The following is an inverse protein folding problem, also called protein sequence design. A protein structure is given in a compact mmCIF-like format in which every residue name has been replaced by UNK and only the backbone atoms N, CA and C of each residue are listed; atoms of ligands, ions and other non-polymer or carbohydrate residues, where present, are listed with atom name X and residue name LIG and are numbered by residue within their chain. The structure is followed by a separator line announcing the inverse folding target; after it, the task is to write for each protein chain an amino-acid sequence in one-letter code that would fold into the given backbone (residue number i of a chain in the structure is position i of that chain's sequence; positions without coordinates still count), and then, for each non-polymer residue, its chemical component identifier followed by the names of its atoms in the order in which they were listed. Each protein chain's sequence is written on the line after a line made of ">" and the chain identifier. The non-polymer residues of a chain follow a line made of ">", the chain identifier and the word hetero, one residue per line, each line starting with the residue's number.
data_IF_063380002978
#
_entry.id   IF_063380002978
#
_cell.length_a   1.000
_cell.length_b   1.000
_cell.length_c   1.000
_cell.angle_alpha   90.00
_cell.angle_beta   90.00
_cell.angle_gamma   90.00
#
_symmetry.space_group_name_H-M   'P 1'
#
loop_
_entity.id
_entity.type
_entity.pdbx_description
1 polymer ?
#
# COMPACT_ATOMS: atom_id res chain seq x y z
N UNK A 1 -24.35 47.37 -13.41
CA UNK A 1 -24.09 45.99 -12.80
C UNK A 1 -22.66 45.67 -13.43
N UNK A 2 -21.70 45.42 -12.17
CA UNK A 2 -20.20 45.58 -12.44
C UNK A 2 -20.03 44.07 -12.79
N UNK A 3 -19.48 43.88 -13.88
CA UNK A 3 -18.73 42.45 -14.17
C UNK A 3 -16.90 42.53 -13.91
N UNK A 4 -16.55 43.15 -13.11
CA UNK A 4 -15.37 42.97 -12.11
C UNK A 4 -15.21 42.16 -11.22
N UNK A 5 -16.30 41.02 -10.95
CA UNK A 5 -16.22 39.58 -10.15
C UNK A 5 -16.03 38.08 -11.38
N UNK A 6 -15.88 38.10 -12.23
CA UNK A 6 -15.43 37.15 -13.26
C UNK A 6 -14.17 37.54 -14.04
N UNK A 7 -13.42 38.22 -13.99
CA UNK A 7 -12.25 38.16 -14.31
C UNK A 7 -11.28 37.39 -13.04
N UNK A 8 -10.99 38.19 -12.02
CA UNK A 8 -10.39 37.35 -10.69
C UNK A 8 -9.94 36.40 -10.50
N UNK A 9 -10.94 35.39 -10.68
CA UNK A 9 -11.09 34.07 -10.31
C UNK A 9 -9.92 32.99 -11.46
N UNK A 10 -9.87 33.50 -12.92
CA UNK A 10 -9.67 33.26 -13.88
C UNK A 10 -8.19 33.83 -14.15
N UNK A 11 -7.04 34.91 -13.51
CA UNK A 11 -6.42 35.48 -13.76
C UNK A 11 -5.39 33.90 -12.07
N UNK A 12 -6.05 34.04 -11.77
CA UNK A 12 -5.91 33.70 -10.04
C UNK A 12 -5.51 31.64 -10.28
N UNK A 13 -6.63 31.12 -11.16
CA UNK A 13 -6.32 30.28 -11.52
C UNK A 13 -5.03 29.70 -12.32
N UNK A 14 -4.51 30.43 -13.34
CA UNK A 14 -3.66 30.90 -14.39
C UNK A 14 -2.22 30.54 -13.67
N UNK A 15 -1.98 31.87 -12.73
CA UNK A 15 -1.12 32.35 -11.61
C UNK A 15 -0.96 30.48 -11.12
N UNK A 16 -1.70 30.00 -10.70
CA UNK A 16 -1.69 28.60 -10.15
C UNK A 16 -0.75 27.36 -10.62
N UNK A 17 -1.10 28.08 -11.93
CA UNK A 17 -0.84 26.53 -13.01
C UNK A 17 0.28 26.76 -13.15
N UNK A 18 1.17 27.61 -13.66
CA UNK A 18 1.64 28.68 -13.97
C UNK A 18 3.40 28.24 -12.53
N UNK A 19 2.81 28.64 -11.37
CA UNK A 19 3.82 28.25 -10.03
C UNK A 19 3.46 26.72 -10.36
N UNK A 20 2.28 25.65 -10.37
CA UNK A 20 2.56 24.14 -10.57
C UNK A 20 3.78 24.08 -11.18
N UNK A 21 3.53 24.60 -12.57
CA UNK A 21 4.58 24.18 -13.67
C UNK A 21 6.19 24.53 -13.30
N UNK A 22 6.51 25.49 -12.63
CA UNK A 22 7.66 25.85 -11.98
C UNK A 22 8.43 24.65 -11.16
N UNK A 23 7.26 24.25 -10.22
CA UNK A 23 7.73 23.90 -9.25
C UNK A 23 7.98 21.89 -10.08
N UNK A 24 7.14 21.88 -10.39
CA UNK A 24 7.17 20.65 -11.08
C UNK A 24 8.87 20.51 -12.10
N UNK A 25 8.62 21.21 -13.04
CA UNK A 25 10.26 21.74 -14.06
C UNK A 25 11.50 21.87 -13.15
N UNK A 26 11.73 22.57 -11.56
CA UNK A 26 12.38 22.16 -10.41
C UNK A 26 12.45 20.91 -9.87
N UNK A 27 11.66 20.00 -9.50
CA UNK A 27 11.53 18.69 -9.20
C UNK A 27 12.13 17.63 -10.19
N UNK A 28 11.65 17.73 -11.61
CA UNK A 28 12.20 16.95 -12.14
C UNK A 28 13.66 17.02 -13.03
N UNK A 29 14.31 18.63 -13.13
CA UNK A 29 15.31 19.05 -13.20
C UNK A 29 16.23 18.61 -12.51
N UNK A 30 16.12 18.07 -10.49
CA UNK A 30 16.63 17.69 -9.95
C UNK A 30 17.21 15.78 -10.00
N UNK A 31 16.38 15.38 -10.87
CA UNK A 31 16.20 13.73 -11.44
C UNK A 31 16.58 13.67 -12.57
N UNK A 32 16.66 14.25 -13.30
CA UNK A 32 17.02 14.61 -14.87
C UNK A 32 18.75 14.45 -15.00
N UNK A 33 19.02 13.56 -14.90
CA UNK A 33 20.77 13.13 -14.80
C UNK A 33 21.12 12.22 -13.65
N UNK A 34 20.21 11.93 -12.78
CA UNK A 34 20.32 10.74 -11.88
C UNK A 34 19.81 9.28 -12.39
N UNK A 35 18.31 9.52 -13.37
CA UNK A 35 18.36 7.93 -13.85
C UNK A 35 17.89 8.70 -15.55
N UNK A 36 18.20 6.89 -15.92
CA UNK A 36 17.73 6.96 -16.94
C UNK A 36 16.64 6.47 -17.46
N UNK A 37 15.00 7.47 -17.76
CA UNK A 37 13.88 7.36 -17.90
C UNK A 37 13.54 8.83 -18.52
N UNK A 38 12.77 8.68 -18.94
CA UNK A 38 11.87 10.05 -19.55
C UNK A 38 11.46 10.51 -18.38
N UNK A 39 11.58 11.71 -18.20
CA UNK A 39 10.40 12.48 -17.02
C UNK A 39 9.57 13.29 -18.00
N UNK A 40 8.09 12.97 -17.53
CA UNK A 40 7.38 14.11 -17.91
C UNK A 40 6.65 14.83 -16.78
N UNK A 41 6.08 16.36 -16.73
CA UNK A 41 5.55 16.97 -15.92
C UNK A 41 4.30 16.90 -16.12
N UNK A 42 3.55 17.28 -15.15
CA UNK A 42 2.00 17.49 -15.49
C UNK A 42 1.41 18.11 -13.99
N UNK A 43 0.37 18.96 -14.51
CA UNK A 43 -0.41 19.83 -13.41
C UNK A 43 -1.90 19.11 -13.66
N UNK A 44 -2.68 18.65 -12.28
CA UNK A 44 -3.41 18.23 -12.38
C UNK A 44 -4.31 18.93 -11.59
N UNK A 45 -5.53 19.79 -11.99
CA UNK A 45 -6.19 20.55 -11.04
C UNK A 45 -7.85 19.73 -10.19
N UNK A 46 -7.85 20.19 -9.23
CA UNK A 46 -8.95 19.52 -8.35
C UNK A 46 -8.48 19.09 -7.15
N UNK A 47 -9.23 18.60 -6.44
CA UNK A 47 -8.54 17.64 -4.74
C UNK A 47 -7.39 16.90 -4.94
N UNK A 48 -6.32 17.01 -4.09
CA UNK A 48 -5.06 15.71 -4.30
C UNK A 48 -6.02 14.17 -4.91
N UNK A 49 -6.47 14.13 -3.96
CA UNK A 49 -7.07 12.49 -3.88
C UNK A 49 -7.65 12.16 -5.11
N UNK A 50 -8.72 13.26 -5.43
CA UNK A 50 -9.82 13.21 -6.08
C UNK A 50 -9.17 13.13 -7.90
N UNK A 51 -8.17 13.91 -7.68
CA UNK A 51 -6.86 14.41 -9.18
C UNK A 51 -6.54 13.26 -9.51
N UNK A 52 -5.84 12.48 -8.37
CA UNK A 52 -4.25 11.48 -8.50
C UNK A 52 -5.17 10.10 -8.58
N UNK A 53 -6.74 9.60 -7.80
CA UNK A 53 -7.33 8.75 -8.40
C UNK A 53 -7.86 8.69 -9.76
N UNK A 54 -8.19 9.77 -10.19
CA UNK A 54 -8.62 9.98 -11.66
C UNK A 54 -7.39 9.25 -12.56
N UNK A 55 -6.43 10.23 -12.17
CA UNK A 55 -4.85 9.65 -12.73
C UNK A 55 -4.83 8.48 -12.84
N UNK A 56 -4.61 7.60 -11.64
CA UNK A 56 -4.24 6.69 -11.33
C UNK A 56 -4.58 5.30 -12.36
N UNK A 57 -5.98 5.58 -13.46
CA UNK A 57 -6.38 4.68 -14.21
C UNK A 57 -5.17 4.86 -15.25
N UNK A 58 -4.71 5.69 -15.71
CA UNK A 58 -3.45 5.25 -16.77
C UNK A 58 -1.99 5.34 -16.32
N UNK A 59 -1.65 5.30 -14.91
CA UNK A 59 -0.56 4.78 -14.58
C UNK A 59 0.06 3.12 -14.11
N UNK A 60 0.90 2.81 -13.75
CA UNK A 60 1.43 1.29 -13.46
C UNK A 60 1.17 1.46 -12.18
N UNK A 61 1.46 2.85 -11.33
CA UNK A 61 1.85 3.00 -10.07
C UNK A 61 1.45 4.66 -9.34
N UNK A 62 1.47 4.78 -8.67
CA UNK A 62 1.36 6.29 -7.61
C UNK A 62 2.79 6.14 -6.72
N UNK A 63 3.62 7.10 -6.65
CA UNK A 63 4.49 6.80 -5.65
C UNK A 63 3.99 8.50 -4.96
N UNK A 64 4.10 8.62 -3.26
CA UNK A 64 3.50 9.65 -2.58
C UNK A 64 4.28 9.34 -1.28
N UNK A 65 5.02 10.72 -0.63
CA UNK A 65 5.83 10.58 0.21
C UNK A 65 4.36 11.28 1.33
N UNK A 66 5.00 10.43 2.76
CA UNK A 66 3.97 10.52 3.96
C UNK A 66 4.36 11.93 4.13
N UNK A 67 5.74 13.01 3.78
CA UNK A 67 5.66 14.29 3.96
C UNK A 67 5.71 14.78 5.19
N UNK A 68 6.37 15.66 5.89
CA UNK A 68 6.26 16.27 7.33
C UNK A 68 5.17 17.49 7.37
N UNK A 69 4.96 17.49 8.41
CA UNK A 69 3.58 18.15 8.89
C UNK A 69 3.84 20.07 8.57
N UNK A 70 3.87 20.43 6.96
CA UNK A 70 4.12 21.65 7.18
C UNK A 70 3.03 22.51 6.48
N UNK A 71 1.94 21.77 6.34
CA UNK A 71 0.67 22.81 6.04
C UNK A 71 -0.36 22.23 6.17
N UNK A 72 -0.96 22.26 7.65
CA UNK A 72 -2.22 22.37 8.07
C UNK A 72 -3.06 21.30 7.79
N UNK A 73 -2.35 20.49 7.48
CA UNK A 73 -3.27 18.51 7.68
C UNK A 73 -2.28 17.85 7.56
N UNK A 74 -2.06 16.60 8.34
CA UNK A 74 -1.14 15.13 8.06
C UNK A 74 -1.13 14.96 6.57
N UNK A 75 0.09 14.88 6.26
CA UNK A 75 0.43 14.37 5.13
C UNK A 75 -0.20 12.78 4.32
N UNK A 76 -0.05 12.22 6.00
CA UNK A 76 -0.55 11.09 6.23
C UNK A 76 -2.01 10.77 5.79
N UNK A 77 -2.67 11.87 6.05
CA UNK A 77 -4.32 11.82 5.77
C UNK A 77 -4.50 11.60 4.12
N UNK A 78 -3.58 12.61 3.42
CA UNK A 78 -3.49 12.96 2.12
C UNK A 78 -2.97 11.59 1.29
N UNK A 79 -2.18 10.81 1.67
CA UNK A 79 -1.44 9.24 1.47
C UNK A 79 -2.61 8.45 1.64
N UNK A 80 -3.24 8.53 2.95
CA UNK A 80 -4.30 7.46 2.88
C UNK A 80 -5.24 8.00 1.94
N UNK A 81 -5.71 9.06 1.69
CA UNK A 81 -6.78 9.39 0.49
C UNK A 81 -6.89 8.97 -0.55
N UNK A 82 -5.08 9.09 -0.75
CA UNK A 82 -5.00 8.78 -2.13
C UNK A 82 -4.86 7.18 -2.65
N UNK A 83 -4.34 6.78 -1.69
CA UNK A 83 -4.29 5.28 -1.21
C UNK A 83 -5.54 4.13 -1.24
N UNK A 84 -6.87 4.86 -0.90
CA UNK A 84 -8.04 4.56 -1.17
C UNK A 84 -8.98 4.89 -1.99
N UNK A 85 -8.59 6.06 -2.95
CA UNK A 85 -9.10 6.85 -4.30
C UNK A 85 -8.54 5.89 -5.37
N UNK A 86 -7.35 5.46 -5.29
CA UNK A 86 -6.65 5.06 -6.67
C UNK A 86 -6.71 3.83 -7.24
N UNK A 87 -7.01 3.07 -8.23
CA UNK A 87 -7.29 2.39 -9.16
C UNK A 87 -5.89 1.50 -9.88
N UNK A 88 -4.64 1.70 -9.43
CA UNK A 88 -3.15 1.54 -9.43
C UNK A 88 -2.55 1.38 -8.03
N UNK A 89 -1.30 0.34 -7.71
CA UNK A 89 -0.58 0.29 -6.62
C UNK A 89 -0.33 1.48 -6.10
N UNK A 90 -0.26 1.98 -4.69
CA UNK A 90 -0.09 3.67 -4.29
C UNK A 90 1.03 3.05 -3.08
N UNK A 91 2.79 3.21 -3.36
CA UNK A 91 3.82 3.43 -2.90
C UNK A 91 3.61 4.69 -2.21
N UNK A 92 3.98 4.42 -0.98
CA UNK A 92 3.56 5.49 0.27
C UNK A 92 5.03 5.55 0.52
N UNK A 93 5.88 6.56 0.48
CA UNK A 93 7.59 6.70 1.01
C UNK A 93 7.56 7.77 2.38
N UNK A 94 8.64 7.38 3.42
CA UNK A 94 8.66 8.20 4.28
C UNK A 94 10.01 8.67 4.37
N UNK A 95 10.50 9.20 5.24
CA UNK A 95 11.88 9.64 5.64
C UNK A 95 12.81 8.78 6.18
N UNK A 96 12.35 7.42 6.38
CA UNK A 96 13.24 6.63 6.58
C UNK A 96 14.57 6.04 5.63
N UNK A 97 15.74 6.00 6.24
CA UNK A 97 16.60 5.58 5.33
C UNK A 97 16.33 3.98 5.04
N UNK A 98 16.81 3.22 3.94
CA UNK A 98 16.36 2.28 3.25
C UNK A 98 17.61 1.47 2.99
N UNK A 99 18.45 1.87 2.27
CA UNK A 99 19.72 1.90 1.98
C UNK A 99 20.07 0.14 2.61
N UNK A 100 20.11 0.05 4.00
CA UNK A 100 20.81 -0.94 4.76
C UNK A 100 19.74 -2.34 4.82
N UNK A 101 18.62 -1.24 4.03
CA UNK A 101 16.92 -2.59 4.45
C UNK A 101 16.73 -4.07 3.97
N UNK A 102 16.77 -4.95 4.01
CA UNK A 102 16.49 -6.39 3.62
C UNK A 102 15.42 -6.79 3.33
N UNK A 103 14.86 -7.35 2.15
CA UNK A 103 13.49 -8.53 2.13
C UNK A 103 12.45 -7.37 1.57
N UNK A 104 11.49 -7.90 1.29
CA UNK A 104 9.76 -7.52 1.17
C UNK A 104 9.40 -8.21 1.70
N UNK A 105 8.06 -7.88 3.00
CA UNK A 105 7.67 -8.09 3.49
C UNK A 105 5.80 -7.95 2.69
N UNK A 106 5.08 -9.15 2.96
CA UNK A 106 3.42 -8.75 2.57
C UNK A 106 2.49 -9.14 3.19
N UNK A 107 1.63 -8.45 3.82
CA UNK A 107 0.68 -8.93 4.70
C UNK A 107 -0.57 -9.73 3.84
N UNK A 108 -1.01 -10.64 4.31
CA UNK A 108 -2.11 -11.50 3.90
C UNK A 108 -2.98 -12.01 4.55
N UNK A 109 -4.56 -12.08 4.55
CA UNK A 109 -5.61 -12.43 4.97
C UNK A 109 -6.26 -13.71 4.27
N UNK A 110 -6.12 -14.33 3.26
CA UNK A 110 -6.79 -14.55 2.43
C UNK A 110 -7.85 -14.43 1.63
N UNK A 111 -7.67 -13.33 1.37
CA UNK A 111 -8.78 -12.53 0.68
C UNK A 111 -8.02 -12.31 -0.98
N UNK A 112 -8.57 -12.36 -2.15
CA UNK A 112 -8.59 -12.11 -3.08
C UNK A 112 -7.61 -10.74 -3.71
N UNK A 113 -7.97 -9.72 -2.58
CA UNK A 113 -6.76 -8.84 -2.45
C UNK A 113 -5.25 -9.29 -2.16
N UNK A 114 -5.21 -10.39 -0.80
CA UNK A 114 -3.97 -10.48 -0.43
C UNK A 114 -3.15 -11.54 -1.49
N UNK A 115 -3.95 -12.15 -2.46
CA UNK A 115 -3.13 -12.95 -3.10
C UNK A 115 -2.31 -12.00 -4.29
N UNK A 116 -3.65 -10.92 -4.54
CA UNK A 116 -3.05 -9.62 -5.35
C UNK A 116 -1.60 -9.14 -4.71
N UNK A 117 -1.65 -8.64 -3.52
CA UNK A 117 -0.62 -7.84 -3.09
C UNK A 117 0.39 -8.85 -2.81
N UNK A 118 0.27 -10.61 -2.44
CA UNK A 118 1.74 -11.13 -2.64
C UNK A 118 2.33 -11.42 -3.94
N UNK A 119 1.38 -11.20 -5.33
CA UNK A 119 1.91 -11.54 -6.10
C UNK A 119 2.75 -9.99 -6.54
N UNK A 120 2.00 -8.98 -5.80
CA UNK A 120 2.91 -7.83 -6.39
C UNK A 120 4.06 -8.10 -5.56
N UNK A 121 4.03 -8.53 -4.53
CA UNK A 121 5.65 -8.07 -3.46
C UNK A 121 6.44 -9.32 -4.15
N UNK A 122 5.93 -10.51 -4.43
CA UNK A 122 6.99 -11.69 -5.03
C UNK A 122 7.50 -11.24 -6.29
N UNK A 123 6.62 -10.19 -7.13
CA UNK A 123 7.56 -9.34 -9.18
C UNK A 123 8.30 -8.48 -8.25
N UNK A 124 8.35 -7.80 -7.27
CA UNK A 124 9.66 -6.68 -6.61
C UNK A 124 10.82 -7.43 -5.95
N UNK A 125 9.96 -8.60 -4.84
CA UNK A 125 11.30 -9.10 -4.37
C UNK A 125 12.34 -9.77 -5.58
N UNK A 126 11.65 -10.44 -6.65
CA UNK A 126 12.31 -11.07 -7.88
C UNK A 126 13.25 -9.96 -8.12
N UNK A 127 12.10 -9.33 -8.73
CA UNK A 127 13.02 -7.79 -9.51
C UNK A 127 14.58 -6.99 -8.60
N UNK A 128 14.29 -7.18 -7.46
CA UNK A 128 15.68 -6.73 -6.50
C UNK A 128 16.60 -7.86 -6.08
N UNK A 129 16.40 -9.38 -6.05
CA UNK A 129 17.20 -10.12 -5.35
C UNK A 129 16.79 -10.08 -4.33
N UNK A 130 15.66 -9.71 -3.81
CA UNK A 130 15.14 -10.08 -2.49
C UNK A 130 14.43 -11.40 -1.90
N UNK A 131 14.50 -11.51 -0.81
CA UNK A 131 13.66 -12.46 -0.10
C UNK A 131 12.16 -11.91 0.19
N UNK A 132 11.02 -12.93 -0.01
CA UNK A 132 9.52 -12.68 0.41
C UNK A 132 9.61 -13.13 1.32
N UNK A 133 9.12 -12.09 2.93
CA UNK A 133 8.46 -13.07 3.91
C UNK A 133 6.14 -12.50 3.72
N UNK A 134 6.27 -13.85 3.68
CA UNK A 134 4.31 -13.53 3.95
C UNK A 134 4.14 -13.78 5.28
N UNK A 135 3.61 -12.89 5.56
CA UNK A 135 2.82 -12.67 7.43
C UNK A 135 1.48 -13.01 6.99
N UNK A 136 1.17 -13.79 7.76
CA UNK A 136 -0.33 -14.30 8.13
C UNK A 136 -1.27 -13.70 9.37
N UNK A 137 -1.75 -12.65 9.75
CA UNK A 137 -1.53 -12.87 11.66
C UNK A 137 -3.26 -12.38 11.48
N UNK A 138 -3.26 -13.15 12.44
CA UNK A 138 -4.85 -12.97 13.16
C UNK A 138 -4.85 -13.20 14.74
N UNK A 139 -6.13 -12.84 15.50
CA UNK A 139 -5.82 -13.02 16.96
C UNK A 139 -6.38 -14.87 16.94
N UNK A 140 -5.01 -14.99 17.62
CA UNK A 140 -5.56 -16.64 17.88
C UNK A 140 -6.52 -17.02 18.83
N UNK A 141 -7.09 -18.20 19.21
CA UNK A 141 -8.18 -18.55 19.74
C UNK A 141 -8.03 -18.94 21.91
N UNK A 142 -6.40 -18.27 21.83
CA UNK A 142 -5.95 -18.72 23.27
C UNK A 142 -6.94 -17.71 24.50
N UNK A 143 -7.24 -16.40 24.21
CA UNK A 143 -8.42 -16.05 24.91
C UNK A 143 -9.66 -16.56 25.38
N UNK A 144 -9.89 -17.44 24.39
CA UNK A 144 -11.13 -18.06 24.49
C UNK A 144 -10.90 -19.95 25.07
N UNK A 145 -10.03 -20.17 25.03
CA UNK A 145 -9.40 -21.37 25.99
C UNK A 145 -9.21 -21.05 27.77
N UNK A 146 -8.46 -19.94 27.36
CA UNK A 146 -8.10 -19.20 29.04
C UNK A 146 -9.36 -19.23 29.56
N UNK A 147 -10.90 -18.82 28.82
CA UNK A 147 -12.06 -18.61 29.22
C UNK A 147 -12.86 -19.76 29.54
N UNK A 148 -12.44 -21.24 28.70
CA UNK A 148 -12.83 -22.29 29.05
C UNK A 148 -13.93 -22.43 27.68
N UNK A 149 -14.03 -21.11 27.11
CA UNK A 149 -14.96 -21.40 25.64
C UNK A 149 -14.75 -22.31 24.90
N UNK A 150 -13.12 -22.58 24.93
CA UNK A 150 -12.79 -23.38 23.74
C UNK A 150 -11.96 -24.44 23.90
N UNK A 151 -11.79 -25.85 23.59
CA UNK A 151 -11.11 -26.45 24.11
C UNK A 151 -9.44 -26.82 22.90
N UNK A 152 -8.44 -26.85 24.01
CA UNK A 152 -6.83 -26.56 22.74
C UNK A 152 -7.15 -27.67 21.34
N UNK A 153 -7.49 -28.73 21.36
CA UNK A 153 -7.88 -29.53 20.23
C UNK A 153 -8.55 -28.57 19.21
N UNK A 154 -9.76 -27.98 19.58
CA UNK A 154 -10.29 -26.99 18.46
C UNK A 154 -9.66 -25.60 18.52
N UNK A 155 -8.57 -25.17 19.29
CA UNK A 155 -7.83 -24.08 18.58
C UNK A 155 -6.87 -24.15 17.70
N UNK A 156 -6.09 -25.67 18.00
CA UNK A 156 -5.11 -25.77 17.33
C UNK A 156 -5.72 -26.23 15.86
N UNK A 157 -6.94 -26.52 16.00
CA UNK A 157 -7.61 -26.75 14.37
C UNK A 157 -7.81 -25.68 13.93
N UNK A 158 -8.13 -24.42 14.10
CA UNK A 158 -8.42 -23.26 13.63
C UNK A 158 -6.87 -22.79 13.20
N UNK A 159 -5.96 -22.76 13.96
CA UNK A 159 -4.48 -22.67 13.35
C UNK A 159 -4.08 -23.22 12.16
N UNK A 160 -4.19 -24.29 12.30
CA UNK A 160 -4.41 -25.64 11.08
C UNK A 160 -4.86 -24.85 9.84
N UNK A 161 -5.72 -24.62 10.22
CA UNK A 161 -6.80 -24.03 8.77
C UNK A 161 -6.71 -22.95 8.16
N UNK A 162 -6.02 -22.14 9.49
CA UNK A 162 -5.34 -20.76 8.66
C UNK A 162 -3.49 -20.82 8.18
N UNK A 163 -3.11 -22.28 8.92
CA UNK A 163 -1.67 -22.15 7.77
C UNK A 163 -2.16 -22.67 6.46
N UNK A 164 -2.91 -23.58 6.18
CA UNK A 164 -3.41 -24.06 4.95
C UNK A 164 -3.88 -22.84 4.18
N UNK A 165 -4.53 -21.61 4.69
CA UNK A 165 -4.56 -20.40 3.88
C UNK A 165 -3.66 -19.82 3.37
N UNK A 166 -3.11 -19.77 4.32
CA UNK A 166 -1.45 -18.94 4.30
C UNK A 166 -0.47 -19.61 2.98
N UNK A 167 -0.60 -20.81 3.28
CA UNK A 167 -0.18 -22.08 1.78
C UNK A 167 -0.71 -21.75 0.89
N UNK A 168 -2.32 -21.53 0.54
CA UNK A 168 -2.60 -21.50 -0.60
C UNK A 168 -2.61 -20.13 -1.05
N UNK A 169 -2.43 -19.09 -0.42
CA UNK A 169 -2.53 -17.85 -0.72
C UNK A 169 -0.99 -17.36 -1.62
N UNK A 170 -0.02 -18.44 -1.02
CA UNK A 170 1.24 -18.39 -1.98
C UNK A 170 1.52 -19.29 -3.13
N UNK A 171 0.90 -20.61 -3.28
CA UNK A 171 0.76 -21.49 -3.86
C UNK A 171 0.69 -21.18 -5.98
N UNK A 172 1.97 -21.38 -6.42
CA UNK A 172 1.90 -21.36 -7.82
C UNK A 172 3.34 -20.43 -7.62
N UNK A 173 3.53 -19.36 -6.63
CA UNK A 173 4.65 -18.48 -6.44
C UNK A 173 6.37 -19.52 -7.21
N UNK A 174 6.41 -20.20 -6.59
CA UNK A 174 7.54 -21.02 -7.06
C UNK A 174 7.29 -21.54 -8.85
N UNK A 175 5.95 -21.56 -9.11
CA UNK A 175 6.17 -21.84 -10.90
C UNK A 175 6.43 -20.33 -11.28
N UNK A 176 6.21 -19.19 -11.06
CA UNK A 176 6.05 -18.15 -11.52
C UNK A 176 8.09 -17.16 -11.08
N UNK A 177 8.30 -17.51 -10.07
CA UNK A 177 9.70 -17.07 -9.05
C UNK A 177 10.31 -17.84 -8.58
N UNK A 178 10.96 -19.48 -9.09
CA UNK A 178 12.02 -20.58 -9.11
C UNK A 178 12.82 -20.37 -7.93
N UNK A 179 13.43 -19.06 -8.70
CA UNK A 179 14.80 -18.75 -7.91
C UNK A 179 13.98 -18.06 -6.11
N UNK A 180 12.78 -17.38 -6.29
CA UNK A 180 12.48 -16.54 -4.97
C UNK A 180 12.27 -17.12 -3.69
N UNK A 181 13.08 -17.06 -3.07
CA UNK A 181 13.37 -17.24 -1.37
C UNK A 181 12.12 -16.91 -0.91
N UNK A 182 10.65 -17.61 -0.52
CA UNK A 182 9.49 -17.37 -0.16
C UNK A 182 8.98 -17.80 1.85
N UNK A 183 9.61 -17.41 2.28
CA UNK A 183 9.51 -16.84 4.17
C UNK A 183 7.28 -17.25 4.46
N UNK A 184 7.23 -18.20 5.54
CA UNK A 184 5.76 -17.86 5.72
C UNK A 184 5.86 -17.31 7.19
N UNK A 185 5.17 -16.68 7.62
CA UNK A 185 4.99 -16.30 8.94
C UNK A 185 3.80 -16.22 9.29
N UNK A 186 3.33 -17.65 10.33
CA UNK A 186 1.68 -17.15 11.02
C UNK A 186 2.16 -16.94 12.26
N UNK A 187 1.05 -15.42 13.00
CA UNK A 187 1.51 -14.86 13.76
C UNK A 187 -0.58 -14.91 14.39
N UNK A 188 -0.41 -15.54 15.56
CA UNK A 188 -1.27 -15.17 16.16
C UNK A 188 -1.75 -14.92 17.52
N UNK A 189 -0.84 -14.12 18.23
CA UNK A 189 -0.60 -13.51 19.31
C UNK A 189 -0.55 -11.99 19.44
N UNK A 190 -0.90 -11.42 17.70
CA UNK A 190 -1.16 -10.19 17.31
C UNK A 190 -1.72 -10.07 16.63
N UNK A 191 -2.40 -8.54 16.94
CA UNK A 191 -3.18 -7.72 15.62
C UNK A 191 -2.60 -7.84 14.60
N UNK A 192 -3.17 -8.10 13.15
CA UNK A 192 -2.77 -7.79 11.63
C UNK A 192 -1.62 -6.79 11.93
N UNK A 193 -2.02 -5.17 11.84
CA UNK A 193 -1.18 -4.26 11.24
C UNK A 193 -0.43 -4.05 12.72
N UNK A 194 -0.06 -4.60 14.05
CA UNK A 194 0.96 -4.45 14.40
C UNK A 194 2.28 -5.88 14.29
N UNK A 195 1.51 -6.72 13.70
CA UNK A 195 2.81 -7.61 13.51
C UNK A 195 3.26 -7.68 11.78
N UNK A 196 2.58 -7.03 11.42
CA UNK A 196 3.22 -6.25 10.19
C UNK A 196 3.63 -5.18 10.38
N UNK A 197 3.67 -4.13 10.76
CA UNK A 197 4.56 -3.31 11.23
C UNK A 197 6.11 -3.76 11.65
N UNK A 198 6.17 -4.98 13.35
CA UNK A 198 6.89 -5.68 13.49
C UNK A 198 7.63 -6.05 12.59
N UNK A 199 7.44 -7.11 11.62
CA UNK A 199 7.68 -7.57 10.44
C UNK A 199 8.66 -6.90 9.53
N UNK A 200 8.19 -5.75 9.31
CA UNK A 200 8.27 -4.43 7.97
C UNK A 200 9.57 -3.69 8.61
N UNK A 201 10.05 -4.26 10.33
CA UNK A 201 10.87 -3.06 10.61
C UNK A 201 12.25 -2.89 10.17
N UNK A 202 12.70 -4.44 9.52
CA UNK A 202 14.05 -4.03 9.12
C UNK A 202 13.95 -3.88 7.27
N UNK A 203 12.66 -4.19 6.51
CA UNK A 203 12.41 -4.85 5.76
C UNK A 203 12.37 -3.47 4.30
N UNK A 204 13.07 -3.68 3.43
CA UNK A 204 12.69 -3.01 2.21
C UNK A 204 11.71 -2.03 1.86
N UNK A 205 10.72 -3.03 1.48
CA UNK A 205 8.95 -2.77 1.65
C UNK A 205 8.07 -3.39 2.49
N UNK A 206 6.87 -2.65 2.47
CA UNK A 206 6.02 -3.58 2.83
C UNK A 206 4.79 -3.70 1.60
N UNK A 207 4.35 -4.55 1.44
CA UNK A 207 2.92 -4.61 0.56
C UNK A 207 1.78 -5.13 1.46
N UNK A 208 0.28 -4.30 0.94
CA UNK A 208 -0.68 -4.77 1.62
C UNK A 208 -1.78 -4.74 0.43
N UNK A 209 -2.62 -5.34 0.60
CA UNK A 209 -4.16 -5.29 0.24
C UNK A 209 -4.94 -3.47 0.37
N UNK A 210 -5.40 -3.48 -0.23
CA UNK A 210 -5.96 -1.73 0.45
C UNK A 210 -7.50 -2.35 1.35
N UNK A 211 -7.91 -3.83 0.86
CA UNK A 211 -8.80 -4.44 1.70
C UNK A 211 -8.81 -5.63 1.98
N UNK A 212 -9.41 -6.35 3.03
CA UNK A 212 -9.53 -7.93 3.54
C UNK A 212 -10.34 -8.11 3.67
N UNK A 213 -10.41 -9.49 4.40
CA UNK A 213 -11.93 -10.52 4.49
C UNK A 213 -12.67 -9.74 5.20
N UNK A 214 -12.37 -9.07 6.45
CA UNK A 214 -13.40 -7.89 6.91
C UNK A 214 -14.39 -6.98 6.04
N UNK A 215 -14.22 -7.13 5.39
CA UNK A 215 -14.46 -5.74 4.20
C UNK A 215 -15.39 -5.19 4.46
N UNK A 216 -15.93 -4.13 5.45
CA UNK A 216 -17.09 -3.20 5.53
C UNK A 216 -16.77 -2.64 3.89
N UNK A 217 -17.79 -3.24 2.98
CA UNK A 217 -17.79 -2.77 1.28
C UNK A 217 -17.93 -1.09 1.90
N UNK A 218 -18.32 -0.23 2.80
CA UNK A 218 -18.04 1.18 2.42
C UNK A 218 -16.98 1.90 2.94
N UNK A 219 -15.74 1.16 3.73
CA UNK A 219 -14.64 1.67 3.98
C UNK A 219 -13.69 1.54 2.40
N UNK A 220 -13.14 2.73 1.99
CA UNK A 220 -12.78 3.14 1.34
C UNK A 220 -11.10 2.05 1.48
N UNK A 221 -10.74 2.23 2.71
CA UNK A 221 -9.39 1.32 2.74
C UNK A 221 -9.81 0.33 4.07
N UNK A 222 -8.87 -0.50 4.34
CA UNK A 222 -8.73 -1.42 5.00
C UNK A 222 -8.60 -1.00 6.92
N UNK A 223 -8.70 -1.37 7.77
CA UNK A 223 -8.13 -1.34 9.00
C UNK A 223 -6.91 -1.39 9.04
N UNK A 224 -6.45 -2.44 8.51
CA UNK A 224 -4.68 -2.72 8.64
C UNK A 224 -4.18 -2.45 7.62
N UNK A 225 -4.68 -1.53 6.39
CA UNK A 225 -3.83 -1.17 5.40
C UNK A 225 -4.12 0.59 6.34
N UNK A 226 -5.08 0.33 6.79
CA UNK A 226 -4.94 2.36 7.61
C UNK A 226 -3.74 2.49 8.73
N UNK A 227 -3.87 1.43 9.39
CA UNK A 227 -2.52 1.04 10.70
C UNK A 227 -1.14 1.36 10.31
N UNK A 228 -0.72 0.16 9.25
CA UNK A 228 0.03 0.28 8.82
C UNK A 228 0.73 1.34 7.91
N UNK A 229 -0.13 2.12 7.16
CA UNK A 229 0.15 3.56 6.81
C UNK A 229 0.27 5.02 7.78
N UNK A 230 -0.37 4.57 8.66
CA UNK A 230 -0.28 5.25 9.87
C UNK A 230 1.22 4.99 10.45
N UNK A 231 1.83 4.08 10.89
CA UNK A 231 2.87 4.05 11.41
C UNK A 231 4.05 3.54 10.15
N UNK A 232 3.46 3.95 9.29
CA UNK A 232 4.87 3.47 8.30
C UNK A 232 5.92 3.15 8.37
N UNK A 233 6.64 1.73 8.78
CA UNK A 233 7.57 1.08 8.92
C UNK A 233 8.86 1.26 8.06
N UNK A 234 8.35 1.77 6.80
CA UNK A 234 9.36 1.51 6.02
C UNK A 234 8.52 1.84 4.64
N UNK A 235 9.01 1.84 3.29
CA UNK A 235 8.35 1.96 2.27
C UNK A 235 7.31 1.55 2.06
N UNK A 236 5.95 1.59 2.28
CA UNK A 236 4.76 0.46 1.74
C UNK A 236 4.02 1.24 0.51
N UNK A 237 3.92 -0.20 0.17
CA UNK A 237 2.68 -0.50 -1.12
C UNK A 237 1.43 -0.65 -0.58
N UNK A 238 0.60 -0.26 -1.26
CA UNK A 238 -1.05 -0.54 -1.10
C UNK A 238 -1.38 -0.70 -2.39
N UNK A 239 -1.51 -2.25 -2.39
CA UNK A 239 -2.72 -2.82 -3.41
C UNK A 239 -3.69 -2.40 -4.01
N UNK A 240 -4.38 -1.95 -5.35
CA UNK A 240 -6.46 -1.52 -5.03
C UNK A 240 -6.63 -2.50 -5.36
N UNK A 241 -8.12 -2.88 -4.85
CA UNK A 241 -9.14 -4.44 -5.47
C UNK A 241 -8.80 -3.84 -6.95
N UNK A 242 -8.61 -4.94 -7.59
CA UNK A 242 -9.08 -5.15 -9.16
C UNK A 242 -10.49 -5.62 -9.24
N UNK A 243 -11.18 -5.15 -9.79
CA UNK A 243 -12.43 -5.49 -10.18
C UNK A 243 -11.89 -6.36 -11.85
N UNK A 244 -12.51 -8.17 -11.35
CA UNK A 244 -12.55 -8.61 -12.61
C UNK A 244 -13.47 -7.91 -13.63
N UNK A 245 -12.92 -7.74 -14.62
CA UNK A 245 -13.42 -7.45 -15.73
C UNK A 245 -14.26 -9.44 -15.98
N UNK A 246 -15.39 -9.31 -15.79
CA UNK A 246 -16.51 -10.60 -16.20
C UNK A 246 -16.00 -9.94 -17.97
N UNK A 247 -15.22 -10.88 -18.68
CA UNK A 247 -15.41 -10.81 -20.14
C UNK A 247 -16.86 -11.43 -20.15
N UNK A 248 -17.51 -10.67 -20.57
CA UNK A 248 -18.81 -11.60 -21.54
C UNK A 248 -18.49 -11.97 -23.11
#
# INVERSE_FOLDING_TARGET
>A
VDDRWTAEPVAFTGMLLEKGGELLETAAGRVRGTVLVEISTKVLEGGVAGALGKYSTKVSMLVVGSGAAHLGGSLTDRALQVAAAAKCPVAVIGDQEIEDRQGVVAGVDGSEEATQAVAFAAAEADREGQELTVVYAFRGPDRWIDSGALTEHLAQRIVDEEQVVLSETISGLAEDYPDLVVNKVLKTDKEPAAALVQAAGAARMLVVGSRGRGGFKRLLLGSTAHAVLTHLPCPTVITPVQRRKHKK
#
